data_IF_739580019408
#
_entry.id   IF_739580019408
#
_cell.length_a   1.000
_cell.length_b   1.000
_cell.length_c   1.000
_cell.angle_alpha   90.00
_cell.angle_beta   90.00
_cell.angle_gamma   90.00
#
_symmetry.space_group_name_H-M   'P 1'
#
loop_
_entity.id
_entity.type
_entity.pdbx_description
1 polymer ?
#
# COMPACT_ATOMS: atom_id res chain seq x y z
N UNK A 1 -15.54 7.65 21.73
CA UNK A 1 -14.58 6.45 20.88
C UNK A 1 -13.29 7.13 20.50
N UNK A 2 -14.05 8.33 19.05
CA UNK A 2 -12.87 9.18 18.62
C UNK A 2 -11.83 9.39 18.81
N UNK A 3 -11.79 9.89 20.60
CA UNK A 3 -10.86 11.05 20.71
C UNK A 3 -9.82 9.89 21.71
N UNK A 4 -9.87 8.38 21.90
CA UNK A 4 -9.45 7.66 22.34
C UNK A 4 -8.29 7.06 21.07
N UNK A 5 -9.25 6.95 19.83
CA UNK A 5 -8.26 6.37 18.82
C UNK A 5 -7.47 7.61 18.42
N UNK A 6 -7.55 8.62 18.40
CA UNK A 6 -6.66 9.47 18.32
C UNK A 6 -5.65 10.03 19.20
N UNK A 7 -5.41 9.50 20.15
CA UNK A 7 -4.37 9.32 20.92
C UNK A 7 -3.09 7.79 20.34
N UNK A 8 -3.73 6.87 20.38
CA UNK A 8 -3.17 5.86 19.48
C UNK A 8 -2.80 6.43 18.12
N UNK A 9 -2.73 6.73 17.63
CA UNK A 9 -3.03 7.45 16.03
C UNK A 9 -1.68 8.35 15.99
N UNK A 10 -1.84 9.70 17.03
CA UNK A 10 -0.85 10.09 17.28
C UNK A 10 0.41 9.76 18.25
N UNK A 11 0.25 8.98 19.20
CA UNK A 11 1.68 7.54 19.30
C UNK A 11 1.85 7.06 18.07
N UNK A 12 1.57 6.44 17.61
CA UNK A 12 1.80 5.75 15.79
C UNK A 12 2.53 6.78 15.35
N UNK A 13 2.08 7.58 15.12
CA UNK A 13 2.98 8.67 13.56
C UNK A 13 4.07 8.88 14.62
N UNK A 14 4.02 9.01 15.80
CA UNK A 14 5.33 9.78 16.29
C UNK A 14 6.45 8.47 16.42
N UNK A 15 6.23 7.22 16.66
CA UNK A 15 7.05 6.43 17.01
C UNK A 15 7.34 6.02 15.53
N UNK A 16 6.25 6.25 14.63
CA UNK A 16 6.16 4.83 13.14
C UNK A 16 6.68 5.81 11.71
N UNK A 17 6.17 7.15 12.18
CA UNK A 17 6.12 8.12 11.07
C UNK A 17 7.86 9.20 10.81
N UNK A 18 8.42 8.85 11.69
CA UNK A 18 9.26 9.78 11.91
C UNK A 18 11.01 10.11 10.38
N UNK A 19 10.93 8.68 9.36
CA UNK A 19 11.54 8.67 8.07
C UNK A 19 10.58 9.26 7.36
N UNK A 20 9.49 9.72 7.95
CA UNK A 20 8.18 9.76 6.76
C UNK A 20 8.79 11.79 6.28
N UNK A 21 8.82 12.02 5.36
CA UNK A 21 9.00 13.42 5.37
C UNK A 21 7.84 14.25 5.56
N UNK A 22 6.50 14.16 5.60
CA UNK A 22 5.55 14.64 5.64
C UNK A 22 4.24 13.77 6.17
N UNK A 23 3.01 14.12 6.49
CA UNK A 23 2.15 13.61 7.23
C UNK A 23 0.81 14.08 6.31
N UNK A 24 0.39 13.19 5.02
CA UNK A 24 -1.22 13.71 4.75
C UNK A 24 -2.22 12.84 5.64
N UNK A 25 -2.95 13.82 5.57
CA UNK A 25 -4.26 13.40 6.81
C UNK A 25 -5.30 13.91 5.82
N UNK A 26 -5.96 12.67 5.79
CA UNK A 26 -7.44 12.76 4.46
C UNK A 26 -8.44 12.53 5.74
N UNK A 27 -9.78 13.17 5.73
CA UNK A 27 -10.46 13.26 6.62
C UNK A 27 -12.09 13.22 5.51
N UNK A 28 -13.28 12.25 5.78
CA UNK A 28 -14.25 12.46 5.19
C UNK A 28 -14.65 14.24 5.67
N UNK A 29 -15.94 14.60 5.48
CA UNK A 29 -16.42 15.60 5.52
C UNK A 29 -17.14 15.80 7.16
N UNK A 30 -17.44 14.56 7.69
CA UNK A 30 -17.97 14.55 9.17
C UNK A 30 -16.95 14.37 10.14
N UNK A 31 -15.87 13.65 10.00
CA UNK A 31 -15.04 13.34 11.03
C UNK A 31 -14.07 14.40 10.70
N UNK A 32 -12.96 14.25 11.53
CA UNK A 32 -12.05 15.36 11.88
C UNK A 32 -10.81 14.92 12.83
N UNK A 33 -9.53 14.95 12.79
CA UNK A 33 -8.47 14.27 13.18
C UNK A 33 -7.78 15.47 13.25
N UNK A 34 -7.44 15.67 14.83
CA UNK A 34 -6.04 16.74 15.25
C UNK A 34 -4.88 15.82 15.65
N UNK A 35 -3.81 16.04 14.89
CA UNK A 35 -2.53 15.83 14.70
C UNK A 35 -1.63 16.81 15.63
N UNK A 36 -0.82 16.17 16.46
CA UNK A 36 0.17 16.35 17.55
C UNK A 36 0.96 16.48 17.42
N UNK A 37 1.97 16.71 16.48
CA UNK A 37 3.64 15.98 16.30
C UNK A 37 4.35 17.09 15.80
N UNK A 38 5.52 16.52 15.81
CA UNK A 38 6.64 17.43 14.69
C UNK A 38 6.62 17.34 13.27
N UNK A 39 6.31 16.50 12.58
CA UNK A 39 6.30 16.11 11.68
C UNK A 39 5.46 17.45 10.84
N UNK A 40 6.28 17.80 9.87
CA UNK A 40 4.67 18.82 8.96
C UNK A 40 3.68 17.77 8.18
N UNK A 41 2.69 18.77 8.60
CA UNK A 41 1.22 17.58 7.57
C UNK A 41 1.00 18.21 6.53
N UNK A 42 -0.45 17.70 5.86
CA UNK A 42 -1.24 18.64 5.29
C UNK A 42 -2.81 17.57 5.56
N UNK A 43 -3.89 18.42 6.22
CA UNK A 43 -4.96 18.02 6.46
C UNK A 43 -5.95 18.65 5.07
N UNK A 44 -6.53 17.10 4.32
CA UNK A 44 -7.57 17.78 3.57
C UNK A 44 -8.74 16.91 3.85
N UNK A 45 -9.73 17.85 4.08
CA UNK A 45 -11.10 17.44 4.06
C UNK A 45 -11.82 17.33 2.94
N UNK A 46 -11.77 16.23 2.34
CA UNK A 46 -13.18 15.50 1.24
C UNK A 46 -14.15 15.72 1.55
N UNK A 47 -14.19 16.70 0.30
CA UNK A 47 -16.23 16.42 -0.15
C UNK A 47 -17.04 15.36 -0.74
N UNK A 48 -16.09 14.77 -1.51
CA UNK A 48 -16.39 13.44 -2.11
C UNK A 48 -15.38 12.32 -2.13
N UNK A 49 -15.56 11.49 -2.60
CA UNK A 49 -14.06 10.36 -2.63
C UNK A 49 -13.03 10.72 -3.24
N UNK A 50 -13.30 11.76 -4.36
CA UNK A 50 -12.51 12.07 -5.12
C UNK A 50 -11.04 12.89 -4.24
N UNK A 51 -9.73 12.61 -5.09
CA UNK A 51 -8.71 13.06 -4.33
C UNK A 51 -7.78 14.08 -4.82
N UNK A 52 -8.12 15.58 -4.55
CA UNK A 52 -7.68 16.83 -5.12
C UNK A 52 -6.34 16.59 -5.46
N UNK A 53 -5.85 16.98 -6.85
CA UNK A 53 -4.78 16.41 -7.38
C UNK A 53 -3.95 17.10 -7.39
N UNK A 54 -4.18 18.18 -7.25
CA UNK A 54 -3.09 19.93 -6.78
C UNK A 54 -2.72 19.99 -5.70
N UNK A 55 -3.45 19.62 -4.54
CA UNK A 55 -3.07 19.23 -3.09
C UNK A 55 -2.19 18.23 -2.81
N UNK A 56 -2.30 17.53 -3.37
CA UNK A 56 -2.11 15.95 -3.09
C UNK A 56 -0.50 15.40 -3.85
N UNK A 57 -0.74 15.65 -5.46
CA UNK A 57 0.15 14.97 -6.12
C UNK A 57 1.25 16.43 -6.81
N UNK A 58 1.37 17.40 -6.33
CA UNK A 58 2.25 18.67 -6.77
C UNK A 58 3.29 19.29 -6.23
N UNK A 59 3.34 18.55 -4.56
CA UNK A 59 4.31 19.62 -3.69
C UNK A 59 4.74 18.76 -2.58
N UNK A 60 3.73 17.87 -1.80
CA UNK A 60 4.34 17.41 -0.52
C UNK A 60 4.74 16.20 -0.46
N UNK A 61 4.66 15.21 -1.91
CA UNK A 61 5.53 14.07 -1.15
C UNK A 61 5.40 12.85 0.21
N UNK A 62 4.39 13.72 0.46
CA UNK A 62 3.74 13.16 1.78
C UNK A 62 4.08 11.18 1.68
N UNK A 63 5.06 10.29 2.67
CA UNK A 63 5.00 8.76 3.00
C UNK A 63 3.97 8.57 3.86
N UNK A 64 3.90 9.20 4.79
CA UNK A 64 3.05 9.05 5.92
C UNK A 64 1.57 9.20 5.61
N UNK A 65 0.71 8.58 5.54
CA UNK A 65 -1.22 8.36 5.19
C UNK A 65 -2.01 8.02 6.26
N UNK A 66 -2.47 9.22 6.86
CA UNK A 66 -4.39 8.70 7.72
C UNK A 66 -5.12 9.04 6.66
N UNK A 67 -6.07 7.67 6.72
CA UNK A 67 -7.02 7.95 6.18
C UNK A 67 -8.03 7.80 7.51
N UNK A 68 -9.39 8.75 7.68
CA UNK A 68 -10.42 8.60 8.56
C UNK A 68 -11.44 8.92 8.01
N UNK A 69 -12.27 7.81 7.95
CA UNK A 69 -13.59 8.26 7.25
C UNK A 69 -14.37 7.44 6.93
N UNK A 70 -15.89 7.06 6.85
CA UNK A 70 -16.75 6.34 6.24
C UNK A 70 -16.16 5.68 4.52
N UNK A 71 -15.68 6.06 4.25
CA UNK A 71 -15.24 5.45 2.86
C UNK A 71 -13.83 5.05 3.04
N UNK A 72 -12.57 5.32 3.84
CA UNK A 72 -11.52 4.94 3.57
C UNK A 72 -11.03 3.39 2.33
N UNK A 73 -12.41 2.92 2.14
CA UNK A 73 -11.61 1.52 1.05
C UNK A 73 -11.32 2.38 -0.46
N UNK A 74 -12.43 3.48 -0.68
CA UNK A 74 -12.61 3.96 -1.59
C UNK A 74 -11.25 5.31 -1.96
N UNK A 75 -11.42 6.26 -0.85
CA UNK A 75 -10.44 6.88 -1.07
C UNK A 75 -9.04 6.62 -1.19
N UNK A 76 -8.50 4.80 -0.47
CA UNK A 76 -7.30 4.49 -0.47
C UNK A 76 -6.79 4.07 -1.95
N UNK A 77 -8.14 3.48 -2.66
CA UNK A 77 -7.79 3.09 -4.04
C UNK A 77 -7.88 4.41 -5.10
N UNK A 78 -8.21 6.22 -4.96
CA UNK A 78 -8.28 7.02 -5.52
C UNK A 78 -7.57 7.19 -5.29
N UNK A 79 -6.77 6.86 -4.34
CA UNK A 79 -5.18 8.26 -3.86
C UNK A 79 -3.93 6.80 -4.94
N UNK A 80 -3.70 5.82 -4.52
CA UNK A 80 -3.06 4.69 -5.62
C UNK A 80 -2.78 5.18 -6.55
N UNK A 81 -4.60 4.51 -7.51
CA UNK A 81 -4.78 5.21 -8.88
C UNK A 81 -4.49 6.64 -9.19
N UNK A 82 -4.60 7.79 -8.15
CA UNK A 82 -3.34 9.41 -8.61
C UNK A 82 -2.41 8.65 -8.53
N UNK A 83 -1.66 8.14 -7.65
CA UNK A 83 0.24 7.82 -7.63
C UNK A 83 0.67 6.89 -8.76
N UNK A 84 -0.37 6.15 -9.12
CA UNK A 84 -0.13 5.08 -10.33
C UNK A 84 -0.29 6.07 -11.85
N UNK A 85 -1.27 7.25 -12.20
CA UNK A 85 -1.18 7.76 -13.05
C UNK A 85 -0.57 9.39 -13.22
N UNK A 86 0.08 9.21 -11.63
CA UNK A 86 0.93 10.95 -11.20
C UNK A 86 1.99 10.83 -11.85
N UNK A 87 3.00 11.99 -12.13
CA UNK A 87 4.20 12.07 -11.55
C UNK A 87 5.03 11.78 -10.90
N UNK A 88 4.13 12.01 -9.81
CA UNK A 88 4.68 12.32 -8.36
C UNK A 88 4.84 10.00 -8.15
N UNK A 89 6.00 9.55 -7.70
CA UNK A 89 5.79 8.14 -6.87
C UNK A 89 6.82 8.17 -6.17
N UNK A 90 5.84 7.21 -4.80
CA UNK A 90 6.07 7.05 -3.67
C UNK A 90 6.54 6.13 -3.34
N UNK A 91 7.96 4.93 -3.34
CA UNK A 91 8.51 4.25 -3.22
C UNK A 91 8.17 3.53 -2.17
N UNK A 92 7.97 4.64 -0.75
CA UNK A 92 7.64 3.98 0.37
C UNK A 92 6.67 5.14 1.34
N UNK A 93 5.16 4.07 1.67
CA UNK A 93 4.66 5.26 2.17
C UNK A 93 3.63 4.21 3.22
N UNK A 94 3.46 4.66 4.12
CA UNK A 94 2.59 3.84 5.57
C UNK A 94 1.25 4.53 5.28
N UNK A 95 0.27 3.84 5.07
CA UNK A 95 -0.56 3.77 5.89
C UNK A 95 -1.26 3.40 7.40
N UNK A 96 -2.40 4.28 7.34
CA UNK A 96 -2.76 4.36 8.88
C UNK A 96 -4.38 4.45 9.08
N UNK A 97 -5.55 3.60 8.59
CA UNK A 97 -6.71 3.72 8.85
C UNK A 97 -7.32 3.74 10.25
N UNK A 98 -8.12 4.95 10.01
CA UNK A 98 -8.85 4.98 11.71
C UNK A 98 -10.07 4.36 11.73
N UNK A 99 -10.87 4.11 12.71
CA UNK A 99 -12.16 3.98 13.02
C UNK A 99 -12.87 4.86 13.15
N UNK A 100 -13.95 5.31 12.24
CA UNK A 100 -15.01 5.81 12.68
C UNK A 100 -16.13 5.23 13.68
N UNK A 101 -17.18 6.45 14.47
CA UNK A 101 -17.86 6.42 15.68
C UNK A 101 -19.40 5.36 14.43
N UNK A 102 -19.41 5.31 13.46
CA UNK A 102 -20.70 4.91 12.71
C UNK A 102 -19.97 3.61 12.25
N UNK A 103 -18.58 3.25 12.15
CA UNK A 103 -17.95 2.25 11.17
C UNK A 103 -16.48 2.14 11.87
N UNK A 104 -16.97 1.14 13.13
CA UNK A 104 -15.40 0.64 13.94
C UNK A 104 -14.26 -0.20 13.37
N UNK A 105 -15.47 -0.91 12.05
CA UNK A 105 -14.37 -2.32 11.50
C UNK A 105 -14.06 -1.52 10.44
N UNK A 106 -14.13 -0.20 9.49
CA UNK A 106 -13.85 0.28 8.40
C UNK A 106 -12.71 -0.02 8.19
N UNK A 107 -11.48 0.05 8.71
CA UNK A 107 -10.11 -0.34 8.17
C UNK A 107 -9.97 -1.55 7.71
N UNK A 108 -10.54 -2.91 8.25
CA UNK A 108 -11.05 -4.11 7.58
C UNK A 108 -11.46 -4.05 6.65
N UNK A 109 -11.96 -3.73 5.67
CA UNK A 109 -12.93 -3.30 4.49
C UNK A 109 -11.57 -3.20 3.61
N UNK A 110 -10.80 -2.39 4.22
CA UNK A 110 -9.00 -1.68 3.26
C UNK A 110 -8.29 -3.12 2.86
N UNK A 111 -8.67 -4.05 3.50
CA UNK A 111 -7.38 -5.08 3.14
C UNK A 111 -8.14 -5.62 1.58
N UNK A 112 -9.40 -5.93 1.19
CA UNK A 112 -10.05 -6.54 0.47
C UNK A 112 -9.90 -5.52 -0.89
N UNK A 113 -9.31 -4.35 -0.82
CA UNK A 113 -8.84 -3.59 -2.12
C UNK A 113 -7.49 -3.95 -3.18
N UNK A 114 -8.08 -4.28 -4.28
CA UNK A 114 -6.36 -4.44 -5.35
C UNK A 114 -5.20 -3.72 -4.72
N UNK A 115 -5.30 -2.11 -4.43
CA UNK A 115 -4.26 -1.73 -3.78
C UNK A 115 -3.62 -2.52 -2.89
N UNK A 116 -3.94 -2.98 -1.86
CA UNK A 116 -3.19 -4.20 -0.79
C UNK A 116 -2.03 -4.71 -1.52
N UNK A 117 -2.50 -5.55 -2.95
CA UNK A 117 -1.16 -5.88 -3.98
C UNK A 117 -0.03 -5.40 -3.80
N UNK A 118 0.03 -3.47 -3.88
CA UNK A 118 1.31 -2.96 -3.94
C UNK A 118 1.62 -2.23 -2.96
N UNK A 119 0.82 -2.19 -1.74
CA UNK A 119 1.62 -1.10 -0.65
C UNK A 119 2.07 -2.45 0.33
N UNK A 120 2.63 -2.63 0.89
CA UNK A 120 3.17 -3.39 2.01
C UNK A 120 2.54 -2.83 3.09
N UNK A 121 3.18 -1.02 3.68
CA UNK A 121 2.76 -0.61 4.79
C UNK A 121 1.61 -0.61 5.32
N UNK A 122 0.83 -1.30 6.14
CA UNK A 122 -0.69 -0.75 5.79
C UNK A 122 -1.12 -1.19 7.22
N UNK A 123 -1.52 -0.19 8.30
CA UNK A 123 -1.54 -0.98 9.56
C UNK A 123 -3.58 -0.20 9.58
N UNK A 124 -4.23 -1.33 10.30
CA UNK A 124 -5.90 -0.56 10.08
C UNK A 124 -6.33 -0.44 12.23
N UNK A 125 -6.54 0.58 12.67
CA UNK A 125 -6.91 0.37 14.01
C UNK A 125 -8.70 -0.08 14.22
N UNK A 126 -9.42 -1.01 14.72
CA UNK A 126 -10.44 -1.36 14.86
C UNK A 126 -10.75 -1.15 16.54
N UNK A 127 -11.58 -0.53 16.36
CA UNK A 127 -12.76 -0.66 17.73
C UNK A 127 -13.27 -1.95 18.11
N UNK A 128 -12.81 -2.30 19.62
CA UNK A 128 -13.41 -3.82 20.02
C UNK A 128 -14.52 -3.32 20.58
N UNK A 129 -15.37 -4.09 20.09
CA UNK A 129 -17.21 -3.75 21.16
C UNK A 129 -17.11 -5.35 21.80
N UNK A 130 -16.93 -6.04 21.88
CA UNK A 130 -17.02 -7.41 22.89
C UNK A 130 -16.88 -7.28 23.97
N UNK A 131 -16.02 -6.08 24.75
CA UNK A 131 -15.68 -5.74 25.86
C UNK A 131 -16.57 -4.93 26.20
N UNK A 132 -17.39 -5.19 26.67
CA UNK A 132 -18.53 -4.37 27.16
C UNK A 132 -17.75 -3.61 28.09
N UNK A 133 -17.78 -2.00 27.78
CA UNK A 133 -17.66 -0.84 28.83
C UNK A 133 -17.48 -0.41 29.87
N UNK A 134 -16.87 -1.30 30.81
CA UNK A 134 -16.44 -1.46 32.09
C UNK A 134 -15.76 0.11 32.80
N UNK A 135 -16.65 1.04 32.11
CA UNK A 135 -16.89 2.32 33.24
C UNK A 135 -15.76 3.41 32.74
N UNK A 136 -14.44 2.41 31.99
CA UNK A 136 -13.67 3.57 32.37
C UNK A 136 -12.30 3.45 30.86
N UNK A 137 -12.60 2.83 29.58
CA UNK A 137 -11.94 2.97 28.40
C UNK A 137 -12.40 2.17 26.92
N UNK A 138 -11.71 2.51 26.07
CA UNK A 138 -12.28 2.08 25.23
C UNK A 138 -10.73 1.26 24.25
N UNK A 139 -11.32 -0.25 23.99
CA UNK A 139 -10.13 -1.41 23.68
C UNK A 139 -10.00 -1.18 21.84
N UNK A 140 -8.86 -1.23 21.37
CA UNK A 140 -8.22 -1.14 19.81
C UNK A 140 -7.75 -2.48 19.38
N UNK A 141 -8.27 -2.65 18.18
CA UNK A 141 -7.07 -4.04 17.53
C UNK A 141 -6.94 -3.51 16.71
N UNK A 142 -5.35 -4.34 16.37
CA UNK A 142 -4.60 -3.22 15.23
C UNK A 142 -4.00 -4.70 14.52
N UNK A 143 -4.55 -4.68 12.97
CA UNK A 143 -4.28 -5.61 12.42
C UNK A 143 -3.55 -4.96 10.89
N UNK A 144 -2.86 -5.67 10.28
CA UNK A 144 -2.25 -5.71 9.04
C UNK A 144 -2.56 -6.73 8.16
N UNK A 145 -2.15 -6.82 6.64
CA UNK A 145 -2.47 -7.65 5.96
C UNK A 145 -1.04 -8.63 5.66
N UNK A 146 -1.40 -9.54 5.32
CA UNK A 146 0.07 -10.49 4.72
C UNK A 146 0.34 -10.24 3.09
N UNK A 147 1.57 -9.70 3.01
CA UNK A 147 2.54 -8.92 1.82
C UNK A 147 3.01 -9.93 1.06
N UNK A 148 3.17 -11.59 1.83
CA UNK A 148 4.35 -12.69 1.33
C UNK A 148 3.84 -13.89 1.17
N UNK A 149 4.14 -14.53 0.68
CA UNK A 149 3.64 -16.36 0.00
C UNK A 149 3.41 -16.69 -1.41
N UNK A 150 3.41 -17.43 -1.93
CA UNK A 150 3.40 -17.80 -3.39
C UNK A 150 1.67 -17.42 -3.67
N UNK A 151 0.93 -17.33 -3.05
CA UNK A 151 -0.50 -17.04 -3.11
C UNK A 151 -1.04 -15.51 -3.10
N UNK A 152 -1.72 -14.99 -3.79
CA UNK A 152 -2.14 -13.35 -3.67
C UNK A 152 -3.07 -13.27 -3.13
N UNK A 153 -3.32 -14.12 -1.97
CA UNK A 153 -4.13 -13.99 -0.89
C UNK A 153 -3.63 -12.48 0.45
N UNK A 154 -3.62 -11.66 -0.38
CA UNK A 154 -3.21 -9.92 -0.10
C UNK A 154 -4.64 -10.28 1.45
N UNK A 155 -5.04 -10.52 0.70
CA UNK A 155 -6.88 -10.22 1.94
C UNK A 155 -6.38 -10.88 3.61
N UNK A 156 -5.67 -11.94 3.45
CA UNK A 156 -5.16 -12.39 4.76
C UNK A 156 -4.83 -11.52 5.70
N UNK A 157 -5.91 -11.12 6.80
CA UNK A 157 -5.47 -10.48 7.76
C UNK A 157 -4.84 -10.48 8.57
N UNK A 158 -3.58 -10.08 9.34
CA UNK A 158 -3.03 -10.51 10.67
C UNK A 158 -2.71 -9.73 12.06
N UNK A 159 -3.26 -9.92 12.91
CA UNK A 159 -3.69 -9.06 13.94
C UNK A 159 -2.31 -9.01 14.79
N UNK A 160 -1.70 -7.64 14.88
CA UNK A 160 -0.92 -7.29 15.71
C UNK A 160 -0.50 -7.45 17.32
N UNK A 161 -1.89 -6.44 17.65
CA UNK A 161 -1.27 -6.02 18.77
C UNK A 161 -2.95 -5.50 18.93
N UNK A 162 -3.16 -5.31 20.91
CA UNK A 162 -4.19 -4.57 21.45
C UNK A 162 -3.69 -3.60 22.12
N UNK A 163 -4.37 -2.52 22.28
CA UNK A 163 -4.27 -1.32 22.69
C UNK A 163 -5.43 -0.99 23.45
N UNK A 164 -4.82 -0.69 24.73
CA UNK A 164 -6.45 -0.32 26.30
C UNK A 164 -5.79 1.16 26.10
N UNK A 165 -6.65 1.66 26.03
CA UNK A 165 -6.62 3.40 26.67
C UNK A 165 -6.68 3.94 28.02
N UNK A 166 -7.40 2.98 28.78
CA UNK A 166 -7.15 3.67 30.35
C UNK A 166 -5.42 3.46 30.95
N UNK A 167 -4.60 2.99 30.19
CA UNK A 167 -3.62 2.72 30.59
C UNK A 167 -2.61 3.17 29.76
N UNK A 168 -3.05 3.18 28.60
CA UNK A 168 -2.10 3.83 27.19
C UNK A 168 -1.21 2.31 27.04
N UNK A 169 -1.15 1.22 27.23
CA UNK A 169 -0.33 0.50 26.57
C UNK A 169 -1.27 -0.66 25.60
N UNK A 170 0.08 -1.31 24.76
CA UNK A 170 0.07 -2.72 24.09
C UNK A 170 0.00 -3.86 25.03
N UNK A 171 -0.16 -4.48 24.66
CA UNK A 171 -0.82 -6.20 25.42
C UNK A 171 0.47 -6.75 24.91
N UNK A 172 1.11 -6.59 23.47
CA UNK A 172 2.46 -7.81 23.27
C UNK A 172 3.32 -6.21 23.21
N UNK A 173 3.04 -5.25 22.58
CA UNK A 173 4.18 -4.45 22.01
C UNK A 173 5.25 -4.83 21.02
N UNK A 174 4.11 -5.50 20.11
CA UNK A 174 4.90 -5.76 18.38
C UNK A 174 4.93 -4.68 17.76
N UNK A 175 5.59 -4.81 17.11
CA UNK A 175 6.15 -3.69 15.91
C UNK A 175 4.86 -3.49 15.37
N UNK A 176 4.64 -2.66 14.67
CA UNK A 176 2.71 -1.94 14.31
C UNK A 176 3.62 -2.20 12.42
N UNK A 177 4.59 -1.54 11.97
CA UNK A 177 4.99 -1.75 11.10
C UNK A 177 5.95 -2.50 10.50
N UNK A 178 6.29 -3.68 10.39
CA UNK A 178 7.32 -4.68 10.21
C UNK A 178 7.87 -4.48 8.63
N UNK A 179 8.61 -4.85 8.45
CA UNK A 179 9.48 -4.62 7.33
C UNK A 179 9.32 -5.88 6.42
N UNK A 180 8.06 -6.01 5.55
CA UNK A 180 7.64 -7.03 4.63
C UNK A 180 8.46 -7.20 2.99
N UNK A 181 9.05 -5.91 2.85
CA UNK A 181 9.95 -5.83 1.82
C UNK A 181 11.34 -6.66 1.63
N UNK A 182 11.53 -6.83 2.93
CA UNK A 182 12.84 -7.76 2.99
C UNK A 182 13.24 -9.15 2.68
N UNK A 183 11.87 -9.58 2.81
CA UNK A 183 11.90 -11.16 2.73
C UNK A 183 10.06 -11.21 1.99
N UNK A 184 10.27 -11.66 0.72
CA UNK A 184 8.94 -11.74 0.20
C UNK A 184 8.23 -13.42 0.51
N UNK A 185 8.62 -14.35 1.07
CA UNK A 185 8.64 -15.63 1.34
C UNK A 185 7.92 -15.95 0.45
N UNK A 186 8.49 -16.30 -0.82
CA UNK A 186 8.22 -16.89 -2.04
C UNK A 186 6.79 -16.23 -2.99
N UNK A 187 6.82 -15.00 -2.48
CA UNK A 187 5.38 -14.47 -3.62
C UNK A 187 5.75 -14.40 -5.20
N UNK A 188 4.76 -14.44 -5.61
CA UNK A 188 4.87 -14.39 -7.36
C UNK A 188 5.16 -13.01 -7.50
N UNK A 189 6.47 -12.78 -8.53
CA UNK A 189 7.50 -12.36 -8.79
C UNK A 189 7.19 -12.38 -10.77
N UNK A 190 6.03 -11.50 -11.39
CA UNK A 190 5.94 -11.76 -12.82
C UNK A 190 6.71 -11.12 -13.29
N UNK A 191 7.69 -11.50 -14.62
CA UNK A 191 8.60 -11.12 -15.34
C UNK A 191 7.83 -10.98 -16.72
N UNK A 192 7.36 -9.66 -17.10
CA UNK A 192 7.18 -9.75 -18.63
C UNK A 192 7.97 -10.02 -19.60
N UNK A 193 8.08 -10.29 -20.79
CA UNK A 193 9.00 -10.63 -21.25
C UNK A 193 8.71 -11.29 -22.78
N UNK A 194 9.49 -11.18 -23.70
CA UNK A 194 9.45 -11.76 -25.24
C UNK A 194 11.15 -12.02 -25.41
N UNK A 195 11.00 -12.90 -26.30
CA UNK A 195 12.00 -13.62 -26.77
C UNK A 195 13.21 -12.46 -27.41
N UNK A 196 14.03 -11.62 -27.16
CA UNK A 196 14.69 -10.59 -27.68
C UNK A 196 16.52 -10.96 -27.31
N UNK A 197 17.05 -11.52 -28.40
CA UNK A 197 18.55 -12.16 -28.41
C UNK A 197 19.39 -10.64 -28.35
N UNK A 198 20.40 -10.71 -27.71
CA UNK A 198 21.00 -11.81 -26.90
C UNK A 198 20.20 -11.55 -25.26
N UNK A 199 19.69 -10.47 -25.17
CA UNK A 199 19.54 -9.92 -23.73
C UNK A 199 18.46 -10.64 -23.49
N UNK A 200 17.28 -11.24 -23.91
CA UNK A 200 16.07 -12.18 -22.95
C UNK A 200 15.69 -13.72 -24.46
N UNK A 201 16.00 -14.39 -23.45
CA UNK A 201 15.69 -15.67 -23.94
C UNK A 201 15.07 -16.27 -22.73
N UNK A 202 13.97 -16.85 -23.06
CA UNK A 202 12.48 -17.55 -22.24
C UNK A 202 13.61 -18.98 -21.72
N UNK A 203 13.53 -19.69 -23.14
CA UNK A 203 13.51 -21.22 -23.10
C UNK A 203 14.93 -21.85 -23.63
N UNK A 204 15.51 -22.41 -22.93
CA UNK A 204 16.16 -22.31 -21.40
C UNK A 204 16.09 -20.73 -21.59
N UNK A 205 15.79 -20.18 -19.69
CA UNK A 205 15.99 -18.84 -19.27
C UNK A 205 17.36 -18.24 -19.27
N UNK A 206 17.69 -17.30 -20.32
CA UNK A 206 19.10 -16.43 -20.83
C UNK A 206 19.08 -15.16 -20.76
N UNK A 207 20.12 -14.71 -21.33
CA UNK A 207 20.83 -13.01 -21.29
C UNK A 207 20.23 -11.97 -20.51
N UNK A 208 20.94 -10.82 -20.58
CA UNK A 208 21.50 -9.81 -19.49
C UNK A 208 20.25 -9.63 -18.57
N UNK A 209 19.26 -9.10 -19.56
CA UNK A 209 17.82 -8.70 -19.26
C UNK A 209 16.86 -9.71 -18.09
N UNK A 210 17.01 -10.90 -18.38
CA UNK A 210 16.21 -11.83 -17.84
C UNK A 210 16.93 -12.30 -16.88
N UNK A 211 18.62 -12.96 -17.04
CA UNK A 211 18.74 -13.28 -15.28
C UNK A 211 18.85 -12.29 -14.46
N UNK A 212 19.25 -10.34 -14.73
CA UNK A 212 19.04 -9.56 -13.80
C UNK A 212 17.92 -9.80 -12.58
N UNK A 213 16.57 -10.29 -13.68
CA UNK A 213 15.15 -10.45 -13.09
C UNK A 213 15.34 -11.25 -12.25
N UNK A 214 15.55 -12.39 -12.91
CA UNK A 214 15.82 -13.45 -12.20
C UNK A 214 16.74 -13.44 -10.45
N UNK A 215 17.71 -13.36 -10.92
CA UNK A 215 18.54 -12.64 -9.73
C UNK A 215 18.19 -11.91 -8.08
N UNK A 216 17.51 -10.88 -9.09
CA UNK A 216 16.22 -9.55 -8.43
C UNK A 216 15.54 -10.51 -7.03
N UNK A 217 14.86 -11.43 -8.19
CA UNK A 217 13.89 -12.59 -7.46
C UNK A 217 14.41 -13.49 -6.51
N UNK A 218 15.38 -13.79 -6.90
CA UNK A 218 16.10 -14.74 -5.83
C UNK A 218 16.58 -14.13 -4.86
N UNK A 219 17.10 -12.92 -4.65
CA UNK A 219 17.71 -11.84 -3.71
C UNK A 219 16.97 -11.71 -2.68
N UNK A 220 15.20 -12.09 -3.14
CA UNK A 220 14.25 -11.03 -2.23
C UNK A 220 13.14 -12.18 -1.86
N UNK A 221 13.75 -13.54 -2.32
CA UNK A 221 12.89 -15.00 -2.21
C UNK A 221 11.58 -14.60 -3.09
N UNK A 222 11.41 -14.29 -4.02
CA UNK A 222 10.46 -14.76 -4.77
C UNK A 222 10.52 -15.60 -5.60
N UNK A 223 9.28 -16.09 -5.79
CA UNK A 223 9.07 -17.05 -6.84
C UNK A 223 8.64 -16.37 -8.08
N UNK A 224 9.66 -16.74 -8.97
CA UNK A 224 9.66 -16.11 -10.68
C UNK A 224 8.66 -17.04 -11.37
N UNK A 225 8.04 -15.91 -12.13
CA UNK A 225 6.52 -16.33 -13.02
C UNK A 225 6.80 -15.39 -14.29
N UNK A 226 6.94 -16.25 -15.05
CA UNK A 226 7.31 -15.46 -16.70
C UNK A 226 5.50 -15.02 -17.36
N UNK A 227 5.67 -13.81 -17.43
CA UNK A 227 4.25 -13.41 -18.49
C UNK A 227 5.09 -13.41 -19.95
N UNK A 228 4.82 -14.36 -20.82
CA UNK A 228 5.28 -14.24 -22.03
C UNK A 228 4.42 -13.92 -23.27
N UNK A 229 4.63 -12.34 -23.84
CA UNK A 229 3.78 -11.93 -24.79
C UNK A 229 4.60 -11.65 -26.19
N UNK A 230 4.84 -13.16 -26.87
CA UNK A 230 5.92 -13.15 -28.21
C UNK A 230 5.38 -12.39 -29.56
N UNK A 231 4.06 -12.02 -29.59
CA UNK A 231 2.69 -11.26 -30.47
C UNK A 231 3.01 -9.90 -29.94
N UNK A 232 2.91 -9.62 -28.59
CA UNK A 232 2.95 -7.97 -28.70
C UNK A 232 4.18 -7.57 -28.34
N UNK A 233 5.47 -8.02 -28.12
CA UNK A 233 6.79 -7.75 -28.18
C UNK A 233 6.30 -6.41 -26.82
N UNK A 234 7.37 -5.27 -27.52
CA UNK A 234 7.19 -3.97 -26.72
C UNK A 234 5.62 -3.19 -26.27
N UNK A 235 5.37 -3.74 -27.52
CA UNK A 235 3.56 -2.89 -27.16
C UNK A 235 3.75 -1.87 -26.77
N UNK A 236 2.04 -1.33 -26.78
CA UNK A 236 1.53 -0.24 -26.18
C UNK A 236 0.74 -0.10 -25.18
N UNK A 237 0.61 1.21 -24.59
CA UNK A 237 -0.22 1.82 -23.51
C UNK A 237 -1.70 2.16 -24.42
N UNK A 238 -2.85 1.70 -24.41
CA UNK A 238 -3.52 3.25 -25.06
C UNK A 238 -4.38 4.21 -23.35
N UNK A 239 -4.70 5.20 -23.97
CA UNK A 239 -5.41 6.28 -22.48
C UNK A 239 -6.33 5.41 -21.29
N UNK A 240 -6.96 4.58 -22.22
CA UNK A 240 -7.81 3.74 -20.93
C UNK A 240 -7.56 2.69 -19.92
N UNK A 241 -5.76 2.74 -20.14
CA UNK A 241 -4.47 1.84 -19.40
C UNK A 241 -4.64 0.26 -19.92
N UNK A 242 -5.54 -0.39 -21.19
CA UNK A 242 -5.52 -1.11 -21.39
C UNK A 242 -4.07 -1.07 -22.56
N UNK A 243 -4.21 -2.36 -23.20
CA UNK A 243 -2.62 -2.39 -24.28
C UNK A 243 -2.22 -3.95 -24.47
N UNK A 244 -1.24 -3.89 -24.93
CA UNK A 244 -0.76 -5.01 -25.70
C UNK A 244 0.93 -4.96 -25.36
N UNK A 245 1.62 -6.19 -25.31
CA UNK A 245 3.26 -6.31 -25.19
C UNK A 245 3.49 -6.17 -23.83
N UNK A 246 5.03 -6.15 -23.62
CA UNK A 246 5.14 -5.85 -22.22
C UNK A 246 4.72 -4.32 -21.66
N UNK A 247 4.86 -3.21 -22.35
CA UNK A 247 3.98 -2.02 -21.74
C UNK A 247 2.71 -2.25 -21.69
N UNK A 248 2.04 -2.28 -22.21
CA UNK A 248 0.30 -2.79 -22.28
C UNK A 248 0.03 -3.55 -20.95
N UNK A 249 0.73 -5.31 -20.75
CA UNK A 249 0.86 -5.84 -19.53
C UNK A 249 1.13 -5.18 -18.23
N UNK A 250 2.40 -4.44 -18.14
CA UNK A 250 2.57 -3.68 -17.29
C UNK A 250 1.74 -3.11 -16.79
N UNK A 251 0.97 -2.10 -17.59
CA UNK A 251 -0.28 -1.21 -17.35
C UNK A 251 -1.37 -1.96 -16.74
N UNK A 252 -1.51 -2.78 -17.27
CA UNK A 252 -2.64 -3.54 -16.63
C UNK A 252 -2.42 -4.19 -15.21
N UNK A 253 -1.45 -4.28 -14.43
CA UNK A 253 -0.67 -4.89 -13.66
C UNK A 253 -0.92 -6.50 -13.60
N UNK A 254 -0.42 -6.93 -15.06
CA UNK A 254 -0.21 -8.34 -15.08
C UNK A 254 1.23 -9.15 -14.82
N UNK A 255 1.83 -8.34 -14.60
CA UNK A 255 3.32 -8.44 -13.82
C UNK A 255 4.27 -7.44 -13.33
N UNK A 256 5.06 -7.69 -12.52
CA UNK A 256 5.92 -6.61 -11.39
C UNK A 256 6.75 -6.17 -12.56
N UNK A 257 7.57 -6.82 -13.41
CA UNK A 257 8.83 -6.41 -14.46
C UNK A 257 9.07 -6.63 -15.68
N UNK A 258 8.94 -5.83 -15.93
CA UNK A 258 9.02 -5.33 -17.41
C UNK A 258 10.28 -5.82 -18.41
N UNK A 259 10.54 -6.54 -19.29
CA UNK A 259 11.74 -6.34 -19.60
C UNK A 259 11.84 -5.88 -21.17
N UNK A 260 12.63 -5.10 -21.61
CA UNK A 260 12.78 -4.35 -22.65
C UNK A 260 13.78 -3.25 -22.97
N UNK A 261 14.10 -3.46 -24.83
CA UNK A 261 15.00 -2.72 -24.96
C UNK A 261 14.82 -1.36 -25.27
N UNK A 262 14.83 -0.41 -24.65
CA UNK A 262 14.40 1.18 -25.07
C UNK A 262 15.04 1.91 -26.27
N UNK A 263 14.59 1.80 -27.77
CA UNK A 263 15.19 2.14 -28.20
C UNK A 263 13.86 3.34 -28.57
N UNK A 264 14.14 4.27 -28.11
CA UNK A 264 14.12 5.72 -28.57
C UNK A 264 14.25 6.18 -29.85
N UNK A 265 13.47 5.82 -30.92
CA UNK A 265 13.60 7.18 -32.01
C UNK A 265 13.18 7.96 -31.62
N UNK A 266 13.94 8.83 -31.45
CA UNK A 266 13.26 10.37 -30.87
C UNK A 266 12.64 11.09 -32.49
#
# INVERSE_FOLDING_TARGET
MFFQASILANFIVANYFNESNCVLILTDKNNYFEYVGQLPYVNIKLSSDEIPHHLVFRSFGCQGILIVGENSTVIFENLEMGMKLGDERFNFRRYLFLPTEDHPENGLKVFKSKAVEFVADILAIVFNKTQRSTSKGSVFDLYTHKFVGRNKNSEDVIFLDRWYSTNKTFLQNSNLYPNKLKDWQGRSCGIICFTYKPYCIIDPPDGTDMLIAIEFARRHNMTQKFVVDEEGEWGQVCDNWTGSGVLGNLGQDKGDIGLGQNTNQT
#
